data_IF_633918022008
#
_entry.id   IF_633918022008
#
_cell.length_a   1.000
_cell.length_b   1.000
_cell.length_c   1.000
_cell.angle_alpha   90.00
_cell.angle_beta   90.00
_cell.angle_gamma   90.00
#
_symmetry.space_group_name_H-M   'P 1'
#
loop_
_entity.id
_entity.type
_entity.pdbx_description
1 polymer ?
#
# COMPACT_ATOMS: atom_id res chain seq x y z
N UNK A 1 -26.10 -34.28 36.36
CA UNK A 1 -26.20 -33.38 35.12
C UNK A 1 -26.08 -34.32 34.20
N UNK A 2 -26.77 -35.07 33.20
CA UNK A 2 -26.02 -35.17 32.15
C UNK A 2 -25.62 -34.09 30.92
N UNK A 3 -24.12 -34.49 31.22
CA UNK A 3 -23.55 -33.57 29.36
C UNK A 3 -23.93 -34.19 28.69
N UNK A 4 -24.63 -32.95 27.68
CA UNK A 4 -25.15 -33.70 26.22
C UNK A 4 -23.72 -33.40 25.48
N UNK A 5 -22.85 -34.47 25.40
CA UNK A 5 -21.86 -34.70 24.44
C UNK A 5 -21.99 -34.64 22.79
N UNK A 6 -21.35 -34.19 21.99
CA UNK A 6 -21.76 -34.13 20.51
C UNK A 6 -21.52 -35.85 20.48
N UNK A 7 -21.92 -36.46 19.10
CA UNK A 7 -21.69 -37.66 18.47
C UNK A 7 -20.67 -37.67 17.41
N UNK A 8 -19.90 -38.68 17.23
CA UNK A 8 -18.55 -38.60 16.36
C UNK A 8 -19.35 -38.39 14.99
N UNK A 9 -20.58 -38.80 14.62
CA UNK A 9 -21.23 -38.17 13.69
C UNK A 9 -21.87 -36.96 13.24
N UNK A 10 -21.82 -36.07 13.87
CA UNK A 10 -22.11 -34.77 14.17
C UNK A 10 -21.15 -33.90 13.58
N UNK A 11 -20.23 -34.23 14.71
CA UNK A 11 -18.66 -33.75 14.52
C UNK A 11 -18.40 -34.21 13.03
N UNK A 12 -17.89 -35.24 12.86
CA UNK A 12 -17.71 -35.67 10.68
C UNK A 12 -18.85 -34.91 10.24
N UNK A 13 -20.19 -34.75 10.46
CA UNK A 13 -20.58 -34.04 9.58
C UNK A 13 -20.55 -32.29 9.67
N UNK A 14 -20.41 -31.72 10.50
CA UNK A 14 -19.52 -30.33 10.75
C UNK A 14 -18.58 -30.45 10.20
N UNK A 15 -17.53 -31.03 10.06
CA UNK A 15 -16.23 -30.79 9.33
C UNK A 15 -16.19 -31.04 8.06
N UNK A 16 -16.99 -32.23 7.64
CA UNK A 16 -17.33 -32.11 5.88
C UNK A 16 -17.66 -30.85 5.66
N UNK A 17 -18.66 -30.40 6.20
CA UNK A 17 -19.23 -29.33 6.06
C UNK A 17 -18.48 -27.74 5.61
N UNK A 18 -18.32 -27.73 6.89
CA UNK A 18 -17.06 -26.65 6.50
C UNK A 18 -15.53 -26.79 5.47
N UNK A 19 -15.23 -28.17 5.03
CA UNK A 19 -14.33 -28.00 4.32
C UNK A 19 -14.92 -28.03 2.97
N UNK A 20 -16.24 -28.30 2.62
CA UNK A 20 -16.91 -27.68 1.07
C UNK A 20 -17.10 -26.38 1.54
N UNK A 21 -17.13 -25.64 2.39
CA UNK A 21 -17.07 -24.38 2.61
C UNK A 21 -16.21 -24.19 2.11
N UNK A 22 -15.13 -23.93 2.68
CA UNK A 22 -13.60 -23.81 2.77
C UNK A 22 -13.18 -23.65 1.37
N UNK A 23 -13.32 -24.78 0.83
CA UNK A 23 -13.09 -25.47 -0.85
C UNK A 23 -13.99 -23.96 -1.36
N UNK A 24 -14.95 -23.27 -1.70
CA UNK A 24 -15.38 -22.64 -2.48
C UNK A 24 -15.25 -21.24 -1.91
N UNK A 25 -15.13 -21.05 -0.83
CA UNK A 25 -14.71 -19.95 -0.51
C UNK A 25 -13.59 -19.42 -0.43
N UNK A 26 -12.53 -20.50 -0.62
CA UNK A 26 -10.99 -19.69 -0.68
C UNK A 26 -10.46 -18.95 -1.76
N UNK A 27 -10.95 -19.24 -2.93
CA UNK A 27 -10.94 -18.86 -3.83
C UNK A 27 -11.37 -16.86 -4.50
N UNK A 28 -12.79 -16.83 -3.73
CA UNK A 28 -13.13 -15.69 -3.95
C UNK A 28 -12.34 -15.09 -2.57
N UNK A 29 -12.13 -15.55 -1.35
CA UNK A 29 -10.73 -14.65 -0.45
C UNK A 29 -10.05 -13.72 -0.87
N UNK A 30 -9.40 -14.75 -1.72
CA UNK A 30 -7.74 -14.69 -2.19
C UNK A 30 -8.11 -13.26 -3.03
N UNK A 31 -8.96 -13.27 -4.29
CA UNK A 31 -9.63 -12.13 -4.84
C UNK A 31 -9.69 -10.71 -3.97
N UNK A 32 -10.51 -10.77 -3.01
CA UNK A 32 -10.62 -9.77 -2.03
C UNK A 32 -9.39 -9.32 -1.17
N UNK A 33 -8.86 -10.15 -1.08
CA UNK A 33 -7.25 -10.07 -0.05
C UNK A 33 -6.30 -9.30 -1.23
N UNK A 34 -6.26 -9.58 -2.18
CA UNK A 34 -5.44 -9.11 -3.05
C UNK A 34 -6.14 -7.53 -3.63
N UNK A 35 -7.29 -7.24 -3.57
CA UNK A 35 -7.82 -5.85 -3.62
C UNK A 35 -7.23 -4.90 -2.54
N UNK A 36 -7.64 -5.70 -1.50
CA UNK A 36 -7.54 -5.10 -0.08
C UNK A 36 -5.88 -4.39 -0.02
N UNK A 37 -5.13 -5.69 -0.29
CA UNK A 37 -3.76 -5.03 -0.17
C UNK A 37 -3.35 -3.99 -1.63
N UNK A 38 -3.63 -4.08 -2.12
CA UNK A 38 -3.31 -3.12 -3.79
C UNK A 38 -4.23 -1.88 -3.00
N UNK A 39 -5.42 -1.37 -2.59
CA UNK A 39 -5.60 -0.39 -1.63
C UNK A 39 -4.97 -0.03 -0.88
N UNK A 40 -4.44 -0.87 -0.09
CA UNK A 40 -3.71 -0.38 0.88
C UNK A 40 -2.39 0.09 0.63
N UNK A 41 -2.04 -0.42 -0.63
CA UNK A 41 -0.79 -0.07 -1.04
C UNK A 41 -0.54 1.46 -1.67
N UNK A 42 -1.55 1.86 -2.15
CA UNK A 42 -2.31 3.24 -3.00
C UNK A 42 -3.01 4.17 -1.59
N UNK A 43 -3.08 3.87 -0.62
CA UNK A 43 -3.33 4.82 0.19
C UNK A 43 -2.13 4.77 0.90
N UNK A 44 -1.39 4.14 1.28
CA UNK A 44 0.27 4.40 1.62
C UNK A 44 1.03 5.53 0.84
N UNK A 45 0.52 5.45 -0.23
CA UNK A 45 1.17 6.51 -1.32
C UNK A 45 0.77 7.52 -1.22
N UNK A 46 -0.61 7.91 -1.09
CA UNK A 46 -1.65 9.36 -0.98
C UNK A 46 -0.64 9.57 0.78
N UNK A 47 -0.51 9.18 1.72
CA UNK A 47 -0.20 9.62 3.24
C UNK A 47 1.28 9.79 3.08
N UNK A 48 2.52 8.93 2.03
CA UNK A 48 3.73 9.65 2.02
C UNK A 48 3.92 11.02 0.80
N UNK A 49 2.84 11.16 -0.02
CA UNK A 49 2.93 12.23 -0.93
C UNK A 49 1.87 13.37 -0.17
N UNK A 50 1.26 13.43 1.06
CA UNK A 50 0.78 14.21 2.06
C UNK A 50 1.80 14.69 3.02
N UNK A 51 3.02 13.74 3.64
CA UNK A 51 4.21 13.95 4.68
C UNK A 51 5.18 14.77 4.10
N UNK A 52 5.70 13.92 2.35
CA UNK A 52 6.14 15.11 1.78
C UNK A 52 5.99 16.43 1.49
N UNK A 53 4.63 16.74 0.93
CA UNK A 53 4.59 18.55 1.71
C UNK A 53 4.67 19.10 2.66
N UNK A 54 4.31 18.20 3.84
CA UNK A 54 4.69 18.90 5.13
C UNK A 54 5.94 19.05 5.22
N UNK A 55 6.42 17.75 5.27
CA UNK A 55 8.14 17.70 5.34
C UNK A 55 8.77 19.00 4.51
N UNK A 56 8.58 19.33 3.40
CA UNK A 56 9.04 20.46 2.20
C UNK A 56 8.46 21.94 2.67
N UNK A 57 7.23 22.08 3.62
CA UNK A 57 6.99 23.40 3.96
C UNK A 57 7.48 23.28 4.90
N UNK A 58 7.76 22.38 6.26
CA UNK A 58 8.77 22.56 7.65
C UNK A 58 10.23 23.31 7.03
N UNK A 59 10.66 22.49 5.90
CA UNK A 59 11.83 22.93 5.75
C UNK A 59 12.37 24.26 4.91
N UNK A 60 11.43 24.38 4.63
CA UNK A 60 11.08 26.01 3.77
C UNK A 60 11.12 26.87 4.85
N UNK A 61 9.91 26.71 5.93
CA UNK A 61 10.52 27.84 6.99
C UNK A 61 11.38 27.89 7.99
N UNK A 62 12.15 26.61 8.30
CA UNK A 62 13.48 26.78 8.61
C UNK A 62 14.75 26.90 8.02
N UNK A 63 14.16 27.73 7.27
CA UNK A 63 15.33 28.53 5.74
C UNK A 63 16.22 27.50 5.35
N UNK A 64 15.70 26.16 5.16
CA UNK A 64 16.58 24.68 4.25
C UNK A 64 16.19 25.13 2.71
N UNK A 65 17.40 24.54 2.47
CA UNK A 65 17.21 24.33 0.95
C UNK A 65 16.02 23.26 0.66
N UNK A 66 15.43 24.14 -0.74
CA UNK A 66 14.64 22.90 -1.43
C UNK A 66 14.76 21.59 -1.75
N UNK A 67 14.31 20.44 -0.82
CA UNK A 67 14.51 19.16 -1.16
C UNK A 67 13.80 18.85 -2.32
N UNK A 68 14.57 18.18 -3.13
CA UNK A 68 13.76 17.64 -4.51
C UNK A 68 13.72 16.24 -4.57
N UNK A 69 14.31 15.61 -3.83
CA UNK A 69 14.71 13.62 -4.18
C UNK A 69 14.57 13.61 -2.78
N UNK A 70 13.32 12.36 -2.11
CA UNK A 70 13.59 11.86 -1.34
C UNK A 70 13.45 10.05 -1.76
N UNK A 71 14.50 9.34 -0.60
CA UNK A 71 14.51 8.05 -0.80
C UNK A 71 13.34 7.58 0.12
N UNK A 72 12.53 6.51 -0.14
CA UNK A 72 11.12 6.31 0.53
C UNK A 72 11.80 5.34 1.36
N UNK A 73 12.88 4.35 1.23
CA UNK A 73 13.90 3.75 2.71
C UNK A 73 13.85 4.60 3.21
N UNK A 74 14.05 5.93 3.90
CA UNK A 74 14.71 6.36 4.90
C UNK A 74 13.47 7.09 5.63
N UNK A 75 13.97 7.26 7.22
CA UNK A 75 13.18 7.56 7.97
C UNK A 75 12.84 9.10 8.14
N UNK A 76 13.00 9.70 7.50
CA UNK A 76 12.87 11.03 6.91
C UNK A 76 11.63 11.98 6.90
N UNK A 77 10.44 10.65 6.76
CA UNK A 77 8.93 11.11 6.10
C UNK A 77 8.31 10.16 7.65
N UNK A 78 7.15 10.67 8.47
CA UNK A 78 5.75 9.98 8.73
C UNK A 78 4.98 10.20 8.22
N UNK A 79 4.37 9.05 8.24
CA UNK A 79 3.32 8.71 7.71
C UNK A 79 2.69 7.58 8.38
N UNK A 80 1.37 7.84 8.02
CA UNK A 80 0.11 6.31 8.20
C UNK A 80 0.12 5.27 7.26
N UNK A 81 0.54 3.64 7.23
CA UNK A 81 0.66 2.96 6.21
C UNK A 81 1.76 1.75 6.36
N UNK A 82 2.32 0.79 5.01
CA UNK A 82 2.94 0.40 5.23
C UNK A 82 3.98 1.22 4.21
N UNK A 83 5.44 0.73 4.84
CA UNK A 83 6.37 1.59 4.61
C UNK A 83 7.05 0.66 3.16
N UNK A 84 7.29 1.26 2.13
CA UNK A 84 8.17 0.81 0.89
C UNK A 84 8.97 0.05 1.12
N UNK A 85 9.34 -0.98 0.45
CA UNK A 85 10.29 -1.86 0.05
C UNK A 85 11.44 -1.37 -0.53
N UNK A 86 10.97 -0.01 -1.04
CA UNK A 86 11.92 0.29 -2.14
C UNK A 86 11.05 1.72 -3.12
N UNK A 87 11.82 2.35 -3.28
CA UNK A 87 11.23 3.66 -4.02
C UNK A 87 11.93 4.82 -3.65
N UNK A 88 11.45 6.02 -4.77
CA UNK A 88 11.79 7.24 -4.73
C UNK A 88 10.69 8.39 -5.02
N UNK A 89 10.60 9.64 -4.53
CA UNK A 89 10.02 10.74 -4.53
C UNK A 89 10.41 11.82 -4.58
N UNK A 90 10.26 12.39 -5.92
CA UNK A 90 10.86 13.71 -7.11
C UNK A 90 9.93 14.98 -6.54
N UNK A 91 10.11 15.97 -5.72
CA UNK A 91 9.41 17.15 -5.61
C UNK A 91 10.04 18.33 -6.77
N UNK A 92 8.90 18.51 -7.76
CA UNK A 92 9.25 19.67 -8.68
C UNK A 92 9.20 21.15 -8.02
N UNK A 93 10.18 22.06 -8.70
CA UNK A 93 9.96 23.27 -8.32
C UNK A 93 8.20 24.14 -8.07
N UNK A 94 7.92 23.58 -8.71
CA UNK A 94 6.09 23.68 -9.05
C UNK A 94 5.65 23.40 -7.85
N UNK A 95 5.97 22.60 -6.81
CA UNK A 95 5.35 21.64 -6.08
C UNK A 95 4.86 20.25 -6.27
N UNK A 96 4.56 20.28 -7.45
CA UNK A 96 3.82 18.88 -7.82
C UNK A 96 5.49 17.88 -7.69
N UNK A 97 4.96 16.43 -7.46
CA UNK A 97 5.81 15.36 -7.10
C UNK A 97 5.17 14.20 -7.93
N UNK A 98 6.46 13.67 -7.87
CA UNK A 98 6.79 12.39 -8.54
C UNK A 98 7.08 10.98 -8.03
N UNK A 99 6.08 9.95 -7.84
CA UNK A 99 6.73 9.04 -6.85
C UNK A 99 7.19 7.87 -7.87
N UNK A 100 7.56 7.18 -7.02
CA UNK A 100 7.68 5.83 -7.43
C UNK A 100 7.65 4.61 -6.30
N UNK A 101 6.68 3.48 -5.99
CA UNK A 101 6.82 2.91 -4.83
C UNK A 101 6.42 1.77 -5.09
N UNK A 102 7.56 0.83 -3.99
CA UNK A 102 7.48 -0.84 -4.31
C UNK A 102 6.59 -1.34 -3.48
N UNK A 103 5.40 -2.28 -3.38
CA UNK A 103 5.33 -3.03 -2.41
C UNK A 103 5.18 -3.97 -2.31
N UNK A 104 5.92 -5.00 -2.31
CA UNK A 104 5.97 -6.36 -2.62
C UNK A 104 5.81 -6.41 -3.95
N UNK A 105 5.11 -7.10 -4.14
CA UNK A 105 4.36 -7.53 -6.05
C UNK A 105 4.07 -6.13 -6.37
N UNK A 106 3.57 -5.14 -6.05
CA UNK A 106 2.64 -4.02 -6.27
C UNK A 106 3.84 -2.69 -6.05
N UNK A 107 3.70 -1.97 -7.42
CA UNK A 107 4.54 -0.87 -7.61
C UNK A 107 3.96 0.42 -8.37
N UNK A 108 3.52 1.47 -7.29
CA UNK A 108 2.65 2.80 -7.39
C UNK A 108 3.44 3.83 -7.71
N UNK A 109 2.60 3.91 -9.27
CA UNK A 109 3.56 5.16 -9.76
C UNK A 109 2.27 6.61 -10.30
N UNK A 110 2.58 7.14 -9.68
CA UNK A 110 2.40 8.92 -10.22
C UNK A 110 3.33 9.74 -10.98
N UNK A 111 2.97 10.48 -11.56
CA UNK A 111 3.97 10.85 -12.87
C UNK A 111 3.30 12.79 -12.24
N UNK A 112 4.64 13.70 -12.93
CA UNK A 112 3.60 15.29 -12.41
C UNK A 112 2.44 15.72 -12.95
N UNK A 113 2.21 15.12 -14.01
CA UNK A 113 1.03 15.42 -14.63
C UNK A 113 -0.71 14.77 -14.28
N UNK A 114 0.14 13.50 -13.23
CA UNK A 114 -1.15 13.37 -12.43
C UNK A 114 -1.69 13.69 -11.08
N UNK A 115 -2.98 14.00 -11.20
CA UNK A 115 -3.82 14.60 -9.77
C UNK A 115 -3.25 13.79 -8.86
N UNK A 116 -3.30 13.65 -7.80
CA UNK A 116 -3.19 12.42 -6.53
C UNK A 116 -4.12 11.53 -6.86
N UNK A 117 -5.08 12.17 -7.25
CA UNK A 117 -6.06 10.54 -7.25
C UNK A 117 -5.44 9.45 -8.05
N UNK A 118 -5.02 9.93 -9.35
CA UNK A 118 -4.62 9.29 -10.45
C UNK A 118 -3.42 8.11 -10.28
N UNK A 119 -3.65 7.56 -9.04
CA UNK A 119 -2.13 6.93 -8.75
C UNK A 119 -2.30 4.97 -9.76
N UNK A 120 -2.02 5.20 -10.11
CA UNK A 120 -1.54 3.52 -11.27
C UNK A 120 -0.68 2.70 -10.93
N UNK A 121 -1.40 1.54 -10.21
CA UNK A 121 -0.82 0.44 -9.85
C UNK A 121 0.06 -0.57 -10.93
N UNK A 122 1.40 -0.35 -11.27
CA UNK A 122 1.86 -0.92 -12.65
C UNK A 122 2.50 -2.26 -11.96
N UNK A 123 2.61 -3.71 -12.41
CA UNK A 123 3.20 -4.49 -12.33
C UNK A 123 4.47 -4.65 -13.36
N UNK A 124 5.53 -4.08 -12.52
CA UNK A 124 6.80 -3.86 -13.23
C UNK A 124 7.54 -2.58 -12.81
N UNK A 125 8.70 -2.94 -12.31
CA UNK A 125 9.65 -1.55 -11.77
C UNK A 125 10.31 -1.08 -13.56
N UNK A 126 9.63 0.60 -13.31
CA UNK A 126 10.48 1.54 -14.27
C UNK A 126 10.61 2.31 -13.66
N UNK A 127 12.18 2.75 -13.45
CA UNK A 127 12.23 4.02 -12.92
C UNK A 127 11.62 4.89 -13.42
N UNK A 128 11.78 6.01 -12.48
CA UNK A 128 11.09 7.40 -12.36
C UNK A 128 11.94 7.94 -13.53
N UNK A 129 11.60 8.32 -14.47
CA UNK A 129 12.80 9.34 -15.35
C UNK A 129 13.11 10.61 -14.49
N UNK A 130 13.56 11.01 -14.34
CA UNK A 130 14.12 12.70 -13.99
C UNK A 130 14.43 13.44 -15.17
N UNK A 131 13.21 13.87 -14.84
CA UNK A 131 13.30 15.12 -15.86
C UNK A 131 14.49 16.00 -15.92
#
# INVERSE_FOLDING_TARGET
MKGKGFTLIELLAVIVILAVIALIATPMIMDVIEKARRGAAIESVNGILESAENYQLESMLDGNEYVTTIDLTSDILTYKGAKPDSGTLIIGENGKMQILAKFGKYCIQKSYSDDSSHIVDRAGSRLIKTS
#
